data_IF_225116731475
#
_entry.id   IF_225116731475
#
_cell.length_a   1.000
_cell.length_b   1.000
_cell.length_c   1.000
_cell.angle_alpha   90.00
_cell.angle_beta   90.00
_cell.angle_gamma   90.00
#
_symmetry.space_group_name_H-M   'P 1'
#
loop_
_entity.id
_entity.type
_entity.pdbx_description
1 polymer ?
#
# COMPACT_ATOMS: atom_id res chain seq x y z
N UNK A 1 1.33 -19.44 -4.95
CA UNK A 1 0.67 -18.33 -4.67
C UNK A 1 1.72 -16.89 -4.89
N UNK A 2 2.67 -16.83 -5.79
CA UNK A 2 3.80 -16.21 -6.36
C UNK A 2 2.90 -15.84 -7.96
N UNK A 3 2.66 -17.35 -8.43
CA UNK A 3 2.03 -17.39 -9.83
C UNK A 3 0.67 -17.04 -9.48
N UNK A 4 0.03 -17.46 -8.41
CA UNK A 4 -1.30 -16.99 -8.97
C UNK A 4 -1.83 -15.27 -8.75
N UNK A 5 -0.71 -14.85 -7.68
CA UNK A 5 -0.77 -13.29 -7.57
C UNK A 5 -0.43 -12.49 -8.72
N UNK A 6 0.44 -12.94 -9.67
CA UNK A 6 0.92 -12.38 -10.74
C UNK A 6 -0.33 -12.29 -12.21
N UNK A 7 -1.27 -13.99 -11.80
CA UNK A 7 -2.43 -13.72 -12.90
C UNK A 7 -3.47 -13.08 -12.22
N UNK A 8 -3.19 -12.78 -11.04
CA UNK A 8 -4.31 -11.61 -10.23
C UNK A 8 -3.67 -10.16 -11.02
N UNK A 9 -2.27 -9.78 -11.27
CA UNK A 9 -1.77 -8.72 -11.82
C UNK A 9 -1.97 -8.23 -10.71
N UNK A 10 -1.39 -8.41 -9.62
CA UNK A 10 -0.90 -8.03 -8.47
C UNK A 10 0.87 -7.61 -8.05
N UNK A 11 0.78 -5.86 -7.91
CA UNK A 11 1.59 -5.45 -7.83
C UNK A 11 2.98 -5.95 -7.01
N UNK A 12 3.83 -5.67 -7.75
CA UNK A 12 5.32 -6.40 -7.23
C UNK A 12 5.47 -5.93 -5.43
N UNK A 13 4.81 -5.08 -5.09
CA UNK A 13 4.99 -4.30 -3.78
C UNK A 13 3.88 -5.02 -2.84
N UNK A 14 2.37 -5.30 -3.35
CA UNK A 14 2.00 -6.53 -3.53
C UNK A 14 1.74 -7.87 -2.91
N UNK A 15 2.61 -8.16 -3.77
CA UNK A 15 2.85 -9.72 -3.41
C UNK A 15 4.22 -9.23 -2.17
N UNK A 16 5.38 -8.84 -2.55
CA UNK A 16 6.21 -8.55 -1.24
C UNK A 16 5.57 -8.76 0.17
N UNK A 17 4.07 -7.35 0.37
CA UNK A 17 3.81 -7.71 1.50
C UNK A 17 2.67 -8.94 1.48
N UNK A 18 2.36 -9.41 0.98
CA UNK A 18 1.57 -10.89 1.26
C UNK A 18 2.08 -12.01 1.27
N UNK A 19 3.34 -12.04 1.20
CA UNK A 19 4.36 -12.78 1.19
C UNK A 19 4.91 -12.60 2.15
N UNK A 20 5.45 -11.65 3.04
CA UNK A 20 5.87 -11.50 4.47
C UNK A 20 4.44 -11.34 5.00
N UNK A 21 3.43 -11.35 5.18
CA UNK A 21 1.70 -11.47 5.97
C UNK A 21 2.16 -13.18 5.92
N UNK A 22 1.96 -14.19 4.86
CA UNK A 22 1.81 -15.27 5.45
C UNK A 22 3.00 -16.05 6.21
N UNK A 23 4.50 -15.59 5.96
CA UNK A 23 5.55 -15.87 6.69
C UNK A 23 5.03 -15.59 7.94
N UNK A 24 4.61 -14.41 8.38
CA UNK A 24 4.34 -14.03 10.42
C UNK A 24 3.13 -14.96 10.52
N UNK A 25 2.30 -15.40 9.54
CA UNK A 25 1.26 -16.48 9.99
C UNK A 25 1.74 -17.72 10.26
N UNK A 26 2.78 -18.47 9.59
CA UNK A 26 3.25 -19.43 9.40
C UNK A 26 4.27 -19.39 11.11
N UNK A 27 5.18 -18.05 11.01
CA UNK A 27 5.71 -18.34 12.28
C UNK A 27 5.30 -18.41 13.38
N UNK A 28 3.71 -17.36 13.65
CA UNK A 28 2.82 -17.58 15.06
C UNK A 28 2.87 -18.81 14.96
N UNK A 29 2.07 -19.62 14.07
CA UNK A 29 1.86 -20.97 14.46
C UNK A 29 2.70 -22.25 14.97
N UNK A 30 4.10 -22.01 13.92
CA UNK A 30 5.13 -22.94 13.85
C UNK A 30 4.93 -23.98 13.05
N UNK A 31 3.81 -24.09 11.62
CA UNK A 31 3.19 -24.45 10.83
C UNK A 31 3.11 -23.58 9.58
N UNK A 32 3.24 -25.26 8.83
CA UNK A 32 3.09 -24.53 7.31
C UNK A 32 1.59 -24.37 7.10
N UNK A 33 1.50 -22.96 6.22
CA UNK A 33 0.35 -22.30 6.49
C UNK A 33 -0.94 -23.15 5.43
N UNK A 34 -0.22 -24.16 5.09
CA UNK A 34 -1.54 -25.36 4.23
C UNK A 34 -1.97 -26.32 5.22
N UNK A 35 -1.34 -26.19 6.50
CA UNK A 35 -1.76 -27.07 7.68
C UNK A 35 -2.59 -26.55 8.60
N UNK A 36 -3.10 -25.09 8.39
CA UNK A 36 -3.99 -24.72 8.98
C UNK A 36 -5.58 -24.01 9.00
N UNK A 37 -6.17 -24.69 9.93
CA UNK A 37 -7.88 -24.47 10.28
C UNK A 37 -8.17 -22.70 10.27
N UNK A 38 -9.41 -23.14 10.37
CA UNK A 38 -10.27 -21.89 10.72
C UNK A 38 -10.23 -21.37 12.05
N UNK A 39 -9.59 -21.98 13.21
CA UNK A 39 -9.88 -21.40 14.46
C UNK A 39 -7.98 -21.19 14.72
N UNK A 40 -7.19 -21.51 13.94
CA UNK A 40 -5.56 -21.14 13.88
C UNK A 40 -5.83 -19.44 13.07
N UNK A 41 -6.86 -19.52 12.13
CA UNK A 41 -6.88 -18.33 11.88
C UNK A 41 -7.63 -16.78 12.45
N UNK A 42 -8.57 -17.91 13.48
CA UNK A 42 -9.39 -17.06 14.33
C UNK A 42 -8.02 -16.49 15.05
N UNK A 43 -7.05 -17.32 16.13
CA UNK A 43 -5.97 -16.74 16.87
C UNK A 43 -5.39 -16.26 16.57
N UNK A 44 -4.81 -16.24 15.51
CA UNK A 44 -4.06 -15.30 14.90
C UNK A 44 -4.72 -13.81 14.23
N UNK A 45 -5.90 -13.49 14.16
CA UNK A 45 -7.00 -12.35 14.09
C UNK A 45 -6.86 -11.48 15.43
N UNK A 46 -6.94 -12.38 16.06
CA UNK A 46 -6.67 -12.02 17.98
C UNK A 46 -5.23 -11.56 18.59
N UNK A 47 -4.82 -11.88 17.72
CA UNK A 47 -2.73 -11.96 18.15
C UNK A 47 -2.71 -10.34 17.47
N UNK A 48 -3.10 -10.48 16.14
CA UNK A 48 -3.05 -8.69 15.79
C UNK A 48 -3.68 -7.91 16.25
N UNK A 49 -5.04 -8.00 16.87
CA UNK A 49 -5.47 -7.17 17.70
C UNK A 49 -4.46 -6.70 19.10
N UNK A 50 -4.18 -7.67 19.83
CA UNK A 50 -3.65 -7.50 20.82
C UNK A 50 -2.26 -7.03 21.04
N UNK A 51 -1.53 -7.29 19.86
CA UNK A 51 -0.42 -6.39 19.52
C UNK A 51 -0.78 -5.01 19.19
N UNK A 52 -1.58 -4.51 19.31
CA UNK A 52 -2.48 -2.96 18.90
C UNK A 52 -1.78 -2.44 17.33
N UNK A 53 -1.74 -3.71 16.59
CA UNK A 53 -1.69 -3.36 14.88
C UNK A 53 -2.47 -2.68 14.63
N UNK A 54 -2.37 -1.61 13.68
CA UNK A 54 -3.45 -0.36 12.94
C UNK A 54 -4.21 -1.09 12.01
N UNK A 55 -5.11 -0.50 11.63
CA UNK A 55 -5.89 -1.37 10.64
C UNK A 55 -5.49 -1.21 9.72
N UNK A 56 -4.60 -0.57 9.34
CA UNK A 56 -4.12 -0.69 7.49
C UNK A 56 -3.64 -2.03 7.65
N UNK A 57 -2.41 -2.36 8.31
CA UNK A 57 -1.30 -3.19 8.52
C UNK A 57 -2.60 -4.39 8.67
N UNK A 58 -3.16 -5.07 9.76
CA UNK A 58 -4.48 -5.59 9.50
C UNK A 58 -4.73 -5.84 8.47
N UNK A 59 -5.84 -5.26 8.03
CA UNK A 59 -6.25 -5.24 6.19
C UNK A 59 -5.44 -5.61 5.56
N UNK A 60 -4.32 -5.50 5.39
CA UNK A 60 -3.15 -6.11 4.63
C UNK A 60 -2.86 -7.66 4.91
N UNK A 61 -2.67 -7.77 6.11
CA UNK A 61 -2.24 -9.12 6.65
C UNK A 61 -3.95 -10.50 6.34
N UNK A 62 -4.53 -9.60 6.77
CA UNK A 62 -5.64 -10.83 6.41
C UNK A 62 -6.10 -10.72 5.18
N UNK A 63 -6.07 -9.86 4.34
CA UNK A 63 -5.92 -10.11 2.74
C UNK A 63 -5.26 -10.89 1.94
N UNK A 64 -4.24 -11.32 3.09
CA UNK A 64 -2.66 -11.88 2.25
C UNK A 64 -3.55 -13.40 2.37
N UNK A 65 -3.80 -13.44 3.98
CA UNK A 65 -4.54 -14.80 4.39
C UNK A 65 -5.46 -15.20 3.23
N UNK A 66 -6.43 -14.47 3.34
CA UNK A 66 -7.55 -14.53 2.77
C UNK A 66 -7.29 -15.03 1.04
N UNK A 67 -6.55 -14.50 0.42
CA UNK A 67 -5.66 -14.84 -0.77
C UNK A 67 -5.53 -16.15 -0.91
N UNK A 68 -4.21 -16.35 0.15
CA UNK A 68 -3.92 -17.68 0.24
C UNK A 68 -4.56 -18.56 0.53
N UNK A 69 -5.68 -18.67 1.24
CA UNK A 69 -6.58 -20.02 1.21
C UNK A 69 -7.55 -19.87 0.42
N UNK A 70 -8.53 -18.46 -0.29
CA UNK A 70 -9.17 -18.71 -1.49
C UNK A 70 -8.59 -18.99 -2.39
N UNK A 71 -7.24 -18.05 -3.19
CA UNK A 71 -6.74 -18.33 -4.60
C UNK A 71 -5.84 -19.25 -4.79
N UNK A 72 -5.03 -19.45 -3.54
CA UNK A 72 -3.60 -21.03 -3.87
C UNK A 72 -3.92 -21.89 -3.45
N UNK A 73 -4.67 -22.33 -2.21
CA UNK A 73 -4.80 -23.24 -1.88
C UNK A 73 -6.78 -24.00 -2.25
N UNK A 74 -7.25 -23.05 -2.73
CA UNK A 74 -8.74 -23.57 -3.36
C UNK A 74 -9.69 -23.94 -1.55
N UNK A 75 -9.74 -23.07 -0.41
CA UNK A 75 -9.96 -23.20 0.37
C UNK A 75 -10.81 -22.24 0.65
N UNK A 76 -12.05 -22.04 0.44
CA UNK A 76 -12.15 -20.37 0.49
C UNK A 76 -13.26 -20.46 2.25
N UNK A 77 -13.82 -21.69 2.95
CA UNK A 77 -14.17 -21.67 3.79
C UNK A 77 -13.74 -21.38 5.12
N UNK A 78 -12.09 -21.44 5.03
CA UNK A 78 -10.53 -21.58 5.88
C UNK A 78 -10.83 -19.80 6.72
N UNK A 79 -11.42 -19.02 5.34
CA UNK A 79 -11.51 -17.67 5.78
C UNK A 79 -12.49 -16.92 5.25
N UNK A 80 -13.71 -17.44 5.47
CA UNK A 80 -15.61 -17.46 5.35
C UNK A 80 -15.76 -16.04 6.44
N UNK A 81 -15.50 -16.74 7.44
CA UNK A 81 -15.32 -15.28 8.78
C UNK A 81 -14.71 -14.41 8.40
N UNK A 82 -13.73 -14.11 8.11
CA UNK A 82 -12.76 -13.16 8.25
C UNK A 82 -13.28 -11.63 7.54
N UNK A 83 -13.75 -10.68 8.31
CA UNK A 83 -14.36 -9.35 8.16
C UNK A 83 -12.68 -7.77 8.01
N UNK A 84 -12.90 -7.36 7.08
CA UNK A 84 -11.97 -6.61 7.10
C UNK A 84 -12.19 -5.20 8.06
N UNK A 85 -11.11 -5.14 8.51
CA UNK A 85 -10.93 -4.10 9.93
C UNK A 85 -11.53 -2.36 9.55
N UNK A 86 -12.32 -1.95 10.10
CA UNK A 86 -12.89 -1.03 10.11
C UNK A 86 -12.02 0.03 10.07
N UNK A 87 -11.55 0.66 9.04
CA UNK A 87 -10.56 2.00 9.18
C UNK A 87 -11.29 3.34 9.56
N UNK A 88 -11.49 4.31 10.49
CA UNK A 88 -11.88 5.42 10.71
C UNK A 88 -11.38 6.48 9.97
N UNK A 89 -11.40 6.80 8.68
CA UNK A 89 -11.13 7.71 8.07
C UNK A 89 -11.08 9.06 9.08
N UNK A 90 -9.50 8.98 8.75
CA UNK A 90 -9.35 10.67 9.66
C UNK A 90 -9.05 11.68 8.61
N UNK A 91 -9.47 12.40 8.38
CA UNK A 91 -9.33 13.62 7.68
C UNK A 91 -7.76 13.74 7.63
N UNK A 92 -7.07 14.41 6.51
CA UNK A 92 -5.84 14.42 6.67
C UNK A 92 -5.59 15.76 7.28
N UNK A 93 -5.09 16.29 7.91
CA UNK A 93 -4.27 17.12 8.12
C UNK A 93 -3.76 18.28 7.48
N UNK A 94 -3.94 18.80 6.84
CA UNK A 94 -3.60 19.85 5.81
C UNK A 94 -2.92 21.11 6.40
N UNK A 95 -1.34 21.23 5.80
CA UNK A 95 -0.65 22.62 6.05
C UNK A 95 -1.20 23.71 5.77
N UNK A 96 -1.31 24.45 6.18
CA UNK A 96 -1.43 26.21 5.62
C UNK A 96 -0.54 27.02 4.67
N UNK A 97 -1.24 27.43 4.02
CA UNK A 97 -0.09 27.99 2.61
C UNK A 97 1.20 28.97 3.37
N UNK A 98 0.93 29.19 4.45
CA UNK A 98 1.96 29.79 5.22
C UNK A 98 3.27 28.44 5.96
N UNK A 99 2.37 27.99 6.18
CA UNK A 99 3.72 26.47 6.82
C UNK A 99 4.00 25.91 5.34
N UNK A 100 3.54 25.40 4.08
CA UNK A 100 4.24 25.57 3.00
C UNK A 100 5.02 26.65 2.87
N UNK A 101 4.79 27.57 2.79
CA UNK A 101 6.05 29.08 2.49
C UNK A 101 7.21 28.34 3.60
N UNK A 102 6.52 28.49 4.85
CA UNK A 102 7.78 28.05 5.55
C UNK A 102 8.74 26.89 5.28
N UNK A 103 8.26 26.22 5.00
CA UNK A 103 8.08 24.74 4.50
C UNK A 103 9.46 24.31 3.28
N UNK A 104 8.92 25.11 2.65
CA UNK A 104 9.68 25.67 0.96
C UNK A 104 11.00 26.04 1.43
N UNK A 105 10.87 27.32 2.07
CA UNK A 105 12.36 28.37 2.43
C UNK A 105 13.55 27.74 3.02
N UNK A 106 12.61 26.27 4.04
CA UNK A 106 13.69 25.72 4.96
C UNK A 106 14.19 24.40 4.46
N UNK A 107 14.11 24.16 2.99
CA UNK A 107 14.85 23.58 2.15
C UNK A 107 16.40 24.19 1.55
N UNK A 108 17.09 24.03 1.89
CA UNK A 108 18.39 24.42 1.67
C UNK A 108 18.69 23.66 0.06
N UNK A 109 18.58 22.44 -0.46
CA UNK A 109 19.22 21.81 -1.69
C UNK A 109 17.88 22.39 -2.37
N UNK A 110 18.09 23.08 -3.35
CA UNK A 110 17.44 23.90 -4.50
C UNK A 110 17.32 22.31 -5.37
N UNK A 111 17.21 22.04 -5.59
CA UNK A 111 16.69 20.32 -6.80
C UNK A 111 15.47 19.88 -5.28
N UNK A 112 15.73 19.92 -3.68
CA UNK A 112 14.67 19.54 -3.43
C UNK A 112 13.29 20.77 -2.91
N UNK A 113 13.88 21.87 -3.22
CA UNK A 113 12.63 23.03 -3.27
C UNK A 113 11.50 22.92 -4.26
N UNK A 114 12.39 22.71 -5.29
CA UNK A 114 12.02 22.51 -6.78
C UNK A 114 11.32 21.55 -7.04
N UNK A 115 11.78 20.33 -6.31
CA UNK A 115 10.61 18.98 -6.09
C UNK A 115 9.40 19.34 -5.17
N UNK A 116 9.39 19.93 -4.12
CA UNK A 116 8.16 19.58 -2.91
C UNK A 116 7.57 20.70 -3.89
N UNK A 117 8.03 22.15 -4.62
CA UNK A 117 7.02 23.13 -4.49
C UNK A 117 6.10 22.66 -6.12
N UNK A 118 7.09 21.72 -6.95
CA UNK A 118 6.33 21.11 -8.12
C UNK A 118 5.39 20.35 -7.36
N UNK A 119 5.62 19.37 -6.81
CA UNK A 119 4.35 18.50 -5.63
C UNK A 119 3.36 19.49 -5.41
N UNK A 120 3.39 20.21 -4.92
CA UNK A 120 2.32 21.32 -4.29
C UNK A 120 1.71 21.77 -5.36
N UNK A 121 2.13 22.47 -6.22
CA UNK A 121 1.74 23.14 -7.50
C UNK A 121 0.76 22.53 -7.75
N UNK A 122 1.37 20.77 -8.81
CA UNK A 122 0.80 20.41 -9.42
C UNK A 122 0.04 19.33 -9.07
N UNK A 123 -0.10 18.89 -7.67
CA UNK A 123 -0.49 17.74 -7.00
C UNK A 123 -0.55 16.21 -7.34
N UNK A 124 1.06 16.12 -7.57
CA UNK A 124 1.93 15.03 -7.79
C UNK A 124 1.89 14.07 -6.87
N UNK A 125 1.58 13.02 -6.53
CA UNK A 125 1.82 11.49 -6.17
C UNK A 125 3.12 11.82 -6.04
N UNK A 126 4.25 11.66 -5.09
CA UNK A 126 5.24 11.36 -4.41
C UNK A 126 6.11 10.44 -5.66
N UNK A 127 5.44 8.92 -6.18
CA UNK A 127 6.02 8.02 -7.08
C UNK A 127 6.02 8.49 -8.54
N UNK A 128 4.63 9.57 -9.00
CA UNK A 128 4.40 10.26 -10.08
C UNK A 128 5.59 11.41 -10.03
N UNK A 129 6.30 12.63 -9.26
CA UNK A 129 6.72 12.76 -9.19
C UNK A 129 8.74 12.86 -9.79
N UNK A 130 8.77 11.44 -8.60
CA UNK A 130 9.80 10.70 -9.06
C UNK A 130 9.75 10.48 -10.46
N UNK A 131 8.86 9.60 -11.21
CA UNK A 131 9.14 9.21 -12.08
C UNK A 131 9.66 10.03 -13.48
N UNK A 132 8.97 11.07 -12.73
CA UNK A 132 8.79 12.37 -13.96
C UNK A 132 9.96 12.90 -14.77
N UNK A 133 10.29 12.56 -16.14
CA UNK A 133 11.25 13.29 -16.99
C UNK A 133 10.88 14.43 -17.70
N UNK A 134 11.80 15.03 -18.23
CA UNK A 134 12.15 16.63 -19.35
C UNK A 134 11.28 16.32 -20.32
N UNK A 135 10.81 14.75 -20.39
CA UNK A 135 10.12 14.87 -21.92
C UNK A 135 8.79 15.17 -21.23
N UNK A 136 8.43 14.76 -20.49
CA UNK A 136 6.93 14.93 -19.75
C UNK A 136 6.22 16.66 -19.43
N UNK A 137 7.44 17.26 -19.61
CA UNK A 137 6.82 18.76 -19.65
C UNK A 137 7.13 19.07 -20.54
N UNK A 138 5.79 20.26 -20.87
CA UNK A 138 5.71 20.86 -22.09
C UNK A 138 5.63 22.23 -21.46
N UNK A 139 6.97 22.93 -21.87
CA UNK A 139 6.82 23.88 -21.05
C UNK A 139 6.07 25.38 -22.21
N UNK A 140 5.85 24.89 -23.29
CA UNK A 140 5.20 25.84 -24.36
C UNK A 140 3.57 26.08 -23.61
N UNK A 141 2.52 25.10 -23.37
CA UNK A 141 1.64 24.69 -23.08
C UNK A 141 1.90 24.81 -21.42
N UNK A 142 2.57 24.81 -20.39
CA UNK A 142 2.68 24.54 -19.17
C UNK A 142 2.26 23.80 -18.74
N UNK A 143 1.90 22.44 -19.26
CA UNK A 143 1.56 20.87 -18.65
C UNK A 143 2.52 19.86 -18.38
N UNK A 144 2.34 19.19 -17.55
CA UNK A 144 3.28 18.00 -17.21
C UNK A 144 2.18 16.33 -17.25
N UNK A 145 2.91 15.72 -18.44
CA UNK A 145 1.97 14.55 -18.74
C UNK A 145 2.64 13.73 -17.54
N UNK A 146 1.26 12.93 -17.46
CA UNK A 146 1.61 12.50 -16.16
C UNK A 146 1.27 10.69 -16.42
N UNK A 147 2.47 9.86 -16.05
CA UNK A 147 2.00 8.27 -16.24
C UNK A 147 1.30 7.95 -15.29
N UNK A 148 0.03 7.57 -14.79
CA UNK A 148 -0.65 7.06 -13.58
C UNK A 148 -0.57 5.27 -13.55
N UNK A 149 -1.12 4.86 -12.89
CA UNK A 149 -1.26 2.98 -12.33
C UNK A 149 -2.13 2.44 -13.40
N UNK A 150 -1.76 1.89 -14.35
CA UNK A 150 -3.16 1.21 -15.53
C UNK A 150 -2.98 1.96 -16.86
N UNK A 151 -1.80 2.78 -17.46
CA UNK A 151 -1.78 3.63 -18.53
C UNK A 151 -3.46 4.25 -18.05
N UNK A 152 -3.34 4.93 -17.44
CA UNK A 152 -3.71 5.86 -16.95
C UNK A 152 -3.54 7.71 -17.19
N UNK A 153 -3.20 7.60 -18.11
CA UNK A 153 -2.48 8.84 -18.49
C UNK A 153 -3.78 10.42 -18.01
N UNK A 154 -2.63 11.67 -17.76
CA UNK A 154 -3.94 12.81 -17.43
C UNK A 154 -2.46 13.96 -17.47
#
# INVERSE_FOLDING_TARGET
MVRDMERANLSERTRKQYIYAVEILARFHHKSPDLLGPDDIRAWEDDLICRGLGPNIRRVYLAAAAFLFRKTLSRPEMVSFLVPPRDPRRLPRVLSREEVSRLLAALRDPGYATFFALIYDTGLRLTEALQLKAEDVDRERGVIHVHGKGARDR
#
